data_IF_974168203584
#
_entry.id   IF_974168203584
#
_cell.length_a   1.000
_cell.length_b   1.000
_cell.length_c   1.000
_cell.angle_alpha   90.00
_cell.angle_beta   90.00
_cell.angle_gamma   90.00
#
_symmetry.space_group_name_H-M   'P 1'
#
loop_
_entity.id
_entity.type
_entity.pdbx_description
1 polymer ?
#
# COMPACT_ATOMS: atom_id res chain seq x y z
N UNK A 1 52.78 -0.58 -3.50
CA UNK A 1 51.79 0.18 -3.36
C UNK A 1 50.03 -0.28 -3.63
N UNK A 2 49.45 -0.63 -2.11
CA UNK A 2 48.08 -1.40 -2.42
C UNK A 2 47.20 0.10 -2.67
N UNK A 3 46.20 -0.45 -3.74
CA UNK A 3 44.73 0.14 -3.57
C UNK A 3 43.80 -1.39 -3.65
N UNK A 4 43.52 -1.38 -2.44
CA UNK A 4 42.35 -2.34 -2.29
C UNK A 4 41.49 -1.49 -2.31
N UNK A 5 39.79 -2.18 -2.44
CA UNK A 5 38.79 -1.31 -2.11
C UNK A 5 37.67 -0.85 -3.83
N UNK A 6 37.55 -1.57 -4.46
CA UNK A 6 36.39 -1.96 -5.10
C UNK A 6 35.65 -2.44 -4.14
N UNK A 7 34.72 -1.69 -3.07
CA UNK A 7 33.51 -2.82 -2.49
C UNK A 7 32.44 -1.78 -3.40
N UNK A 8 32.94 -3.37 -4.01
CA UNK A 8 31.47 -3.59 -4.97
C UNK A 8 30.14 -3.41 -4.17
N UNK A 9 29.43 -2.52 -3.32
CA UNK A 9 28.07 -3.04 -3.04
C UNK A 9 27.05 -3.73 -4.19
N UNK A 10 27.46 -5.05 -4.13
CA UNK A 10 26.23 -5.37 -4.19
C UNK A 10 25.15 -5.43 -3.62
N UNK A 11 24.40 -4.96 -3.65
CA UNK A 11 22.85 -4.48 -3.07
C UNK A 11 22.41 -5.91 -3.31
N UNK A 12 22.41 -7.09 -2.07
CA UNK A 12 21.78 -8.03 -1.97
C UNK A 12 20.52 -7.59 -1.95
N UNK A 13 19.61 -7.69 -3.23
CA UNK A 13 18.30 -7.06 -3.54
C UNK A 13 17.92 -8.68 -2.97
N UNK A 14 17.06 -8.94 -1.98
CA UNK A 14 16.40 -9.86 -1.93
C UNK A 14 15.31 -10.34 -2.93
N UNK A 15 15.42 -11.66 -3.40
CA UNK A 15 13.85 -11.35 -4.54
C UNK A 15 12.65 -11.49 -3.49
N UNK A 16 11.76 -10.89 -4.50
CA UNK A 16 10.31 -11.21 -4.03
C UNK A 16 9.82 -12.22 -3.30
N UNK A 17 9.42 -12.36 -1.95
CA UNK A 17 9.15 -13.42 -1.46
C UNK A 17 7.91 -14.30 -2.03
N UNK A 18 8.24 -15.83 -2.40
CA UNK A 18 7.07 -16.66 -3.22
C UNK A 18 5.84 -16.33 -2.07
N UNK A 19 4.60 -16.12 -2.74
CA UNK A 19 3.36 -16.09 -1.92
C UNK A 19 2.52 -17.42 -2.30
N UNK A 20 2.59 -18.60 -1.70
CA UNK A 20 1.64 -19.73 -1.61
C UNK A 20 0.26 -19.23 -0.70
N UNK A 21 0.71 -18.87 0.94
CA UNK A 21 -0.37 -18.21 1.83
C UNK A 21 0.18 -16.90 2.89
N UNK A 22 -1.32 -16.34 3.22
CA UNK A 22 -1.39 -15.51 4.01
C UNK A 22 -1.51 -16.19 5.39
N UNK A 23 -1.22 -16.09 6.78
CA UNK A 23 -1.99 -16.06 7.96
C UNK A 23 -1.93 -15.74 9.05
N UNK A 24 -1.51 -14.36 8.62
CA UNK A 24 -1.79 -12.89 9.55
C UNK A 24 -1.52 -11.80 8.55
N UNK A 25 -2.17 -10.91 9.44
CA UNK A 25 -2.16 -9.38 8.71
C UNK A 25 -0.46 -9.16 8.63
N UNK A 26 0.35 -9.27 9.98
CA UNK A 26 1.26 -9.35 9.81
C UNK A 26 2.53 -9.86 8.53
N UNK A 27 1.74 -10.77 8.30
CA UNK A 27 2.52 -11.75 7.21
C UNK A 27 2.19 -11.03 6.06
N UNK A 28 0.88 -10.53 5.84
CA UNK A 28 0.10 -9.57 4.36
C UNK A 28 0.78 -8.44 4.70
N UNK A 29 1.35 -7.51 5.49
CA UNK A 29 2.12 -6.81 5.49
C UNK A 29 3.42 -6.65 4.95
N UNK A 30 4.06 -7.38 5.95
CA UNK A 30 5.58 -7.65 5.48
C UNK A 30 5.67 -7.96 4.03
N UNK A 31 4.88 -8.67 3.41
CA UNK A 31 4.95 -9.25 2.14
C UNK A 31 4.96 -8.14 1.05
N UNK A 32 3.90 -7.64 1.25
CA UNK A 32 3.06 -6.35 0.33
C UNK A 32 4.36 -5.18 0.83
N UNK A 33 4.96 -4.88 1.80
CA UNK A 33 6.17 -3.67 2.10
C UNK A 33 7.00 -4.04 1.30
N UNK A 34 7.26 -5.48 1.06
CA UNK A 34 8.85 -5.74 0.21
C UNK A 34 8.44 -5.31 -1.40
N UNK A 35 7.16 -5.59 -1.72
CA UNK A 35 6.47 -5.18 -2.85
C UNK A 35 6.45 -4.01 -3.52
N UNK A 36 6.10 -3.17 -2.58
CA UNK A 36 6.11 -1.67 -2.44
C UNK A 36 7.44 -0.98 -2.76
N UNK A 37 8.23 -1.20 -1.85
CA UNK A 37 9.91 -0.53 -2.20
C UNK A 37 10.20 -0.96 -3.32
N UNK A 38 9.86 -2.30 -4.26
CA UNK A 38 10.69 -2.74 -4.92
C UNK A 38 10.01 -1.56 -6.33
N UNK A 39 8.53 -1.29 -6.35
CA UNK A 39 7.57 -0.60 -7.02
C UNK A 39 8.24 1.13 -7.02
N UNK A 40 8.71 1.79 -5.70
CA UNK A 40 9.09 3.03 -5.55
C UNK A 40 10.39 3.69 -5.04
N UNK A 41 11.61 2.54 -5.33
CA UNK A 41 12.87 2.92 -5.46
C UNK A 41 13.40 4.08 -6.38
N UNK A 42 13.28 5.79 -5.64
CA UNK A 42 13.79 6.62 -6.79
C UNK A 42 15.34 6.22 -7.29
N UNK A 43 15.44 6.50 -8.66
CA UNK A 43 16.20 6.03 -9.11
C UNK A 43 17.02 4.88 -9.36
N UNK A 44 16.44 3.67 -9.22
CA UNK A 44 16.31 2.46 -9.64
C UNK A 44 16.07 2.33 -11.14
N UNK A 45 16.73 2.83 -12.33
CA UNK A 45 16.42 2.44 -13.35
C UNK A 45 17.00 1.41 -14.10
N UNK A 46 16.77 0.30 -14.57
CA UNK A 46 17.27 -0.88 -14.86
C UNK A 46 17.90 -0.41 -16.37
N UNK A 47 18.98 -0.61 -16.39
CA UNK A 47 20.09 -0.31 -17.77
C UNK A 47 19.33 -0.43 -19.17
N UNK A 48 18.11 -1.91 -18.98
CA UNK A 48 17.54 -2.43 -20.00
C UNK A 48 15.81 -2.53 -20.03
N UNK A 49 15.44 -1.53 -20.87
CA UNK A 49 13.33 -2.03 -20.58
C UNK A 49 13.08 -2.94 -21.18
N UNK A 50 13.89 -4.21 -21.55
CA UNK A 50 13.27 -5.32 -21.44
C UNK A 50 13.74 -6.31 -20.04
N UNK A 51 14.30 -5.66 -18.81
CA UNK A 51 14.64 -6.41 -17.69
C UNK A 51 13.36 -5.61 -17.15
N UNK A 52 13.05 -4.35 -17.44
CA UNK A 52 12.06 -3.76 -16.54
C UNK A 52 10.80 -4.17 -17.06
N UNK A 53 10.35 -4.50 -17.93
CA UNK A 53 9.41 -5.13 -18.51
C UNK A 53 9.20 -6.76 -17.74
N UNK A 54 9.86 -7.51 -17.70
CA UNK A 54 9.85 -8.44 -17.24
C UNK A 54 10.27 -8.56 -15.59
N UNK A 55 10.37 -7.38 -15.21
CA UNK A 55 10.38 -7.16 -13.53
C UNK A 55 8.99 -7.10 -12.57
N UNK A 56 8.62 -6.30 -14.20
CA UNK A 56 7.05 -5.74 -13.71
C UNK A 56 5.81 -6.70 -14.11
N UNK A 57 6.53 -7.61 -14.74
CA UNK A 57 5.35 -8.85 -15.37
C UNK A 57 5.31 -10.01 -14.32
N UNK A 58 6.96 -9.76 -13.56
CA UNK A 58 7.16 -10.87 -12.36
C UNK A 58 6.41 -10.33 -11.96
N UNK A 59 6.11 -9.19 -11.36
CA UNK A 59 5.71 -8.46 -9.95
C UNK A 59 4.19 -8.52 -10.22
N UNK A 60 3.77 -8.28 -11.12
CA UNK A 60 2.18 -8.70 -11.70
C UNK A 60 1.42 -10.01 -10.94
N UNK A 61 2.19 -10.74 -11.68
CA UNK A 61 1.91 -12.34 -11.64
C UNK A 61 1.37 -12.54 -10.02
N UNK A 62 3.04 -11.87 -9.06
CA UNK A 62 3.31 -11.82 -7.62
C UNK A 62 1.83 -11.41 -6.88
N UNK A 63 1.81 -10.15 -7.92
CA UNK A 63 0.71 -9.46 -6.72
C UNK A 63 -0.75 -10.02 -7.13
N UNK A 64 -1.04 -10.37 -8.12
CA UNK A 64 -2.42 -11.63 -8.34
C UNK A 64 -2.15 -13.15 -7.16
N UNK A 65 -1.25 -13.55 -7.19
CA UNK A 65 -1.11 -14.47 -6.42
C UNK A 65 -1.50 -14.02 -4.91
N UNK A 66 -0.70 -12.73 -4.49
CA UNK A 66 -0.80 -12.00 -2.86
C UNK A 66 -2.48 -11.99 -2.74
N UNK A 67 -3.19 -11.33 -3.64
CA UNK A 67 -4.47 -11.20 -3.75
C UNK A 67 -5.46 -12.34 -3.40
N UNK A 68 -5.21 -13.67 -3.87
CA UNK A 68 -5.59 -14.88 -3.68
C UNK A 68 -5.12 -15.01 -2.31
N UNK A 69 -4.26 -15.18 -2.25
CA UNK A 69 -3.80 -15.66 -0.51
C UNK A 69 -4.10 -15.35 0.35
N UNK A 70 -4.68 -13.57 -0.04
CA UNK A 70 -5.22 -12.55 1.17
C UNK A 70 -6.56 -13.06 1.44
N UNK A 71 -7.16 -12.67 -0.02
CA UNK A 71 -8.68 -13.32 -0.01
C UNK A 71 -9.22 -14.23 0.65
N UNK A 72 -8.17 -15.75 0.38
CA UNK A 72 -8.37 -16.78 1.20
C UNK A 72 -8.08 -17.05 2.94
N UNK A 73 -7.53 -16.20 3.06
CA UNK A 73 -7.11 -15.31 4.41
C UNK A 73 -8.44 -14.97 5.08
N UNK A 74 -8.80 -13.72 4.08
CA UNK A 74 -9.95 -13.10 4.47
C UNK A 74 -10.82 -14.38 4.87
N UNK A 75 -11.17 -14.52 4.17
CA UNK A 75 -12.86 -15.81 3.90
C UNK A 75 -12.56 -16.51 5.34
N UNK A 76 -11.67 -17.32 5.62
CA UNK A 76 -11.40 -17.72 6.87
C UNK A 76 -11.34 -17.45 8.13
N UNK A 77 -10.58 -15.78 7.86
CA UNK A 77 -10.68 -15.14 9.84
C UNK A 77 -11.47 -13.80 9.77
N UNK A 78 -12.19 -13.55 8.48
CA UNK A 78 -12.41 -12.08 8.95
C UNK A 78 -13.83 -12.15 9.79
N UNK A 79 -14.87 -13.12 10.06
CA UNK A 79 -15.72 -13.21 11.14
C UNK A 79 -15.15 -13.18 12.61
N UNK A 80 -13.98 -13.30 12.72
CA UNK A 80 -13.06 -13.13 14.03
C UNK A 80 -12.59 -11.81 14.23
N UNK A 81 -12.01 -11.25 13.31
CA UNK A 81 -11.38 -9.46 13.39
C UNK A 81 -11.87 -9.20 14.27
N UNK A 82 -11.32 -8.27 14.82
CA UNK A 82 -11.79 -6.71 15.52
C UNK A 82 -11.87 -5.50 14.51
N UNK A 83 -12.23 -4.44 14.97
CA UNK A 83 -12.21 -3.48 14.71
C UNK A 83 -10.75 -2.39 13.78
N UNK A 84 -9.92 -2.87 14.83
CA UNK A 84 -8.61 -2.63 13.94
C UNK A 84 -8.27 -3.47 12.90
N UNK A 85 -8.61 -4.74 13.22
CA UNK A 85 -7.94 -5.55 12.31
C UNK A 85 -8.58 -5.01 10.47
N UNK A 86 -9.76 -5.78 11.00
CA UNK A 86 -10.82 -4.87 9.66
C UNK A 86 -10.05 -3.35 9.08
N UNK A 87 -9.79 -2.31 9.96
CA UNK A 87 -8.82 -1.40 9.44
C UNK A 87 -7.58 -1.82 8.87
N UNK A 88 -6.80 -2.72 9.12
CA UNK A 88 -5.70 -2.91 8.84
C UNK A 88 -6.16 -3.90 7.38
N UNK A 89 -6.64 -4.59 7.28
CA UNK A 89 -6.84 -5.10 6.32
C UNK A 89 -7.72 -4.25 4.76
N UNK A 90 -7.92 -3.04 5.38
CA UNK A 90 -8.54 -2.11 4.34
C UNK A 90 -7.06 -1.55 4.07
N UNK A 91 -6.40 -0.70 4.47
CA UNK A 91 -5.04 -0.42 4.13
C UNK A 91 -4.30 -1.51 3.52
N UNK A 92 -4.15 -2.78 3.52
CA UNK A 92 -3.60 -3.53 2.97
C UNK A 92 -4.08 -3.64 1.59
N UNK A 93 -5.64 -3.74 1.51
CA UNK A 93 -6.37 -3.50 0.11
C UNK A 93 -5.87 -2.74 -0.42
N UNK A 94 -6.16 -1.46 0.06
CA UNK A 94 -5.40 -0.13 -0.79
C UNK A 94 -3.93 0.05 -1.74
N UNK A 95 -3.30 -0.34 -0.34
CA UNK A 95 -1.81 -0.59 -1.11
C UNK A 95 -1.67 -1.45 -2.15
N UNK A 96 -2.65 -2.47 -1.91
CA UNK A 96 -2.02 -4.07 -2.94
C UNK A 96 -3.14 -3.32 -4.24
N UNK A 97 -3.71 -2.41 -4.07
CA UNK A 97 -4.58 -2.24 -5.88
C UNK A 97 -3.13 -0.94 -5.90
N UNK A 98 -2.89 -0.09 -5.26
CA UNK A 98 -1.24 0.71 -5.76
C UNK A 98 -0.51 -0.14 -6.06
N UNK A 99 -0.12 -0.81 -5.70
CA UNK A 99 0.92 -1.90 -6.02
C UNK A 99 0.27 -2.55 -7.41
N UNK A 100 -0.35 -2.66 -7.52
CA UNK A 100 -1.20 -3.32 -8.95
C UNK A 100 -1.26 -1.96 -9.86
N UNK A 101 -1.74 -0.81 -9.68
CA UNK A 101 -1.67 0.38 -10.36
C UNK A 101 -0.23 0.60 -11.26
N UNK A 102 1.36 1.04 -10.33
CA UNK A 102 2.62 1.08 -10.50
C UNK A 102 3.24 -0.03 -11.15
N UNK A 103 2.41 -1.47 -10.97
CA UNK A 103 3.30 -2.58 -11.69
C UNK A 103 2.81 -2.84 -13.43
N UNK A 104 1.74 -1.42 -13.68
CA UNK A 104 1.02 -1.77 -14.89
C UNK A 104 2.24 -1.03 -16.17
N UNK A 105 2.07 -2.14 -17.56
CA UNK A 105 3.02 -1.61 -18.49
C UNK A 105 2.70 0.00 -19.03
N UNK A 106 2.47 0.66 -18.14
CA UNK A 106 2.12 2.46 -18.61
C UNK A 106 3.57 2.53 -18.14
N UNK A 107 4.28 3.51 -19.18
CA UNK A 107 5.43 3.98 -19.29
C UNK A 107 5.88 5.09 -18.26
N UNK A 108 7.45 5.41 -18.68
CA UNK A 108 7.38 6.67 -17.62
C UNK A 108 6.66 8.20 -18.23
N UNK A 109 6.57 7.89 -19.16
CA UNK A 109 6.06 9.32 -19.94
C UNK A 109 4.28 9.34 -19.28
N UNK A 110 3.58 8.51 -18.98
CA UNK A 110 2.77 8.65 -18.92
C UNK A 110 1.94 9.68 -18.51
N UNK A 111 0.66 9.82 -18.86
CA UNK A 111 -0.45 10.77 -18.22
C UNK A 111 -1.83 10.04 -17.78
N UNK A 112 -2.48 10.88 -16.72
CA UNK A 112 -3.39 10.66 -16.29
C UNK A 112 -4.11 9.67 -16.79
N UNK A 113 -4.56 9.99 -18.19
CA UNK A 113 -5.41 9.34 -19.10
C UNK A 113 -5.00 7.80 -19.69
N UNK A 114 -3.22 7.46 -19.55
CA UNK A 114 -2.89 6.03 -19.51
C UNK A 114 -3.68 5.32 -18.62
N UNK A 115 -3.83 6.14 -17.48
CA UNK A 115 -4.38 4.86 -16.27
C UNK A 115 -6.06 4.60 -16.27
N UNK A 116 -7.02 5.61 -17.25
CA UNK A 116 -8.25 5.22 -17.32
C UNK A 116 -8.98 3.74 -17.15
N UNK A 117 -8.30 2.57 -17.75
CA UNK A 117 -8.86 1.26 -17.12
C UNK A 117 -8.61 1.03 -15.57
N UNK A 118 -7.95 2.10 -14.58
CA UNK A 118 -8.29 1.92 -13.04
C UNK A 118 -8.86 2.53 -12.49
N UNK A 119 -10.09 3.04 -12.94
CA UNK A 119 -11.11 4.24 -12.29
C UNK A 119 -11.37 3.06 -11.29
N UNK A 120 -11.88 2.30 -11.61
CA UNK A 120 -12.73 0.74 -10.49
C UNK A 120 -11.76 1.07 -9.48
N UNK A 121 -10.46 0.84 -9.79
CA UNK A 121 -9.64 0.51 -8.45
C UNK A 121 -9.07 1.86 -7.68
N UNK A 122 -9.13 3.20 -8.25
CA UNK A 122 -9.14 4.61 -7.80
C UNK A 122 -10.20 4.67 -6.98
N UNK A 123 -11.38 4.54 -7.39
CA UNK A 123 -12.84 4.20 -6.68
C UNK A 123 -12.78 3.62 -5.78
N UNK A 124 -12.36 2.21 -5.57
CA UNK A 124 -11.69 1.41 -4.50
C UNK A 124 -10.86 1.87 -3.15
N UNK A 125 -9.66 2.44 -3.99
CA UNK A 125 -8.65 3.82 -3.30
C UNK A 125 -9.24 4.40 -2.07
N UNK A 126 -10.23 4.88 -2.56
CA UNK A 126 -11.03 6.58 -2.14
C UNK A 126 -12.05 5.45 -1.13
N UNK A 127 -12.79 4.98 -1.13
CA UNK A 127 -13.49 3.94 -0.28
C UNK A 127 -12.70 3.65 0.71
N UNK A 128 -12.20 3.11 0.58
CA UNK A 128 -11.05 1.97 1.28
C UNK A 128 -10.21 3.07 2.53
N UNK A 129 -9.86 4.17 2.26
CA UNK A 129 -9.36 5.42 2.61
C UNK A 129 -10.24 6.23 3.49
N UNK A 130 -11.16 6.33 2.83
CA UNK A 130 -12.79 6.79 3.74
C UNK A 130 -13.04 5.85 5.08
N UNK A 131 -13.24 4.68 4.90
CA UNK A 131 -13.42 3.88 5.77
C UNK A 131 -12.83 3.87 7.04
N UNK A 132 -11.28 3.68 6.19
CA UNK A 132 -9.85 3.95 7.09
C UNK A 132 -9.71 5.21 8.37
N UNK A 133 -10.26 6.29 7.59
CA UNK A 133 -10.40 7.49 8.40
C UNK A 133 -11.71 7.45 9.38
N UNK A 134 -12.88 6.86 9.20
CA UNK A 134 -13.66 7.05 9.61
C UNK A 134 -13.56 6.12 10.63
N UNK A 135 -12.80 5.26 10.92
CA UNK A 135 -13.03 3.94 11.58
C UNK A 135 -12.17 4.68 12.80
N UNK A 136 -10.88 4.97 12.57
CA UNK A 136 -9.64 5.89 13.24
C UNK A 136 -10.57 7.16 14.13
N UNK A 137 -11.22 7.75 13.38
CA UNK A 137 -12.01 8.78 14.33
C UNK A 137 -13.05 8.89 15.18
N UNK A 138 -13.55 7.17 15.14
CA UNK A 138 -14.26 6.59 16.05
C UNK A 138 -13.58 6.26 16.94
N UNK A 139 -12.53 5.60 17.11
CA UNK A 139 -11.44 5.49 18.45
C UNK A 139 -10.83 7.16 18.76
N UNK A 140 -11.11 7.53 18.47
CA UNK A 140 -10.69 8.85 19.05
C UNK A 140 -11.44 9.67 19.77
N UNK A 141 -13.11 9.80 19.37
CA UNK A 141 -13.98 10.24 19.80
C UNK A 141 -14.12 9.58 21.65
N UNK A 142 -14.28 10.04 22.55
CA UNK A 142 -14.21 9.56 23.83
C UNK A 142 -15.77 10.01 24.02
N UNK A 143 -16.92 9.27 23.41
CA UNK A 143 -17.94 8.92 23.78
C UNK A 143 -18.62 7.67 24.29
N UNK A 144 -18.52 8.26 25.97
CA UNK A 144 -18.30 7.33 27.07
C UNK A 144 -17.38 6.99 27.66
N UNK A 145 -16.73 7.84 28.19
CA UNK A 145 -15.53 7.60 29.52
C UNK A 145 -16.90 7.72 30.52
N UNK A 146 -16.93 6.78 31.18
CA UNK A 146 -17.65 6.20 32.50
C UNK A 146 -16.96 5.11 33.02
N UNK A 147 -15.68 5.11 33.65
CA UNK A 147 -15.63 4.19 34.62
C UNK A 147 -13.30 4.62 34.51
N UNK A 148 -12.99 4.70 35.52
CA UNK A 148 -12.04 5.30 35.37
C UNK A 148 -10.34 4.35 34.88
N UNK A 149 -9.79 4.19 34.30
CA UNK A 149 -8.26 3.78 33.54
C UNK A 149 -7.58 4.51 32.94
N UNK A 150 -6.52 5.29 33.71
CA UNK A 150 -5.24 6.19 33.46
C UNK A 150 -4.50 4.94 32.18
N UNK A 151 -5.25 5.32 31.05
CA UNK A 151 -4.22 4.99 30.02
C UNK A 151 -3.68 5.74 28.99
N UNK A 152 -2.37 6.52 29.08
CA UNK A 152 -1.94 7.66 28.24
C UNK A 152 -2.26 7.32 26.88
N UNK A 153 -2.43 8.53 26.05
CA UNK A 153 -2.98 7.93 24.61
C UNK A 153 -1.81 7.70 23.93
N UNK A 154 -1.73 6.69 23.33
CA UNK A 154 -0.37 6.07 23.11
C UNK A 154 -0.34 6.95 21.53
N UNK A 155 0.20 7.90 21.46
CA UNK A 155 0.72 8.24 19.78
C UNK A 155 0.67 7.27 18.83
N UNK A 156 0.07 6.80 18.76
CA UNK A 156 0.21 5.49 17.53
C UNK A 156 0.60 6.03 15.68
N UNK A 157 1.51 7.03 15.66
CA UNK A 157 2.09 7.44 14.49
C UNK A 157 2.56 5.73 14.24
N UNK A 158 2.23 5.09 12.55
CA UNK A 158 2.68 3.79 12.36
C UNK A 158 3.96 3.92 11.93
N UNK A 159 4.77 3.08 12.78
CA UNK A 159 6.26 2.60 12.64
C UNK A 159 6.56 3.27 11.07
N UNK A 160 7.63 3.52 11.02
CA UNK A 160 8.81 4.18 10.03
C UNK A 160 8.58 2.56 9.01
N UNK A 161 7.93 2.73 8.03
CA UNK A 161 8.08 1.20 7.10
C UNK A 161 6.79 0.57 7.27
N UNK A 162 5.40 0.97 7.83
CA UNK A 162 4.31 0.67 8.03
C UNK A 162 3.44 1.19 6.34
N UNK A 163 2.77 0.57 5.79
CA UNK A 163 2.15 0.89 4.79
C UNK A 163 0.94 1.30 5.92
N UNK A 164 0.30 2.23 4.71
CA UNK A 164 -0.57 3.69 5.42
C UNK A 164 -1.59 4.00 4.22
N UNK A 165 -2.49 4.91 4.57
CA UNK A 165 -3.68 5.00 3.59
C UNK A 165 -2.86 6.24 2.66
N UNK A 166 -2.26 7.03 3.02
CA UNK A 166 -1.38 8.01 2.38
C UNK A 166 -1.13 8.19 1.04
N UNK A 167 0.15 6.81 0.84
CA UNK A 167 0.39 6.25 -0.33
C UNK A 167 -0.69 6.48 -1.80
N UNK A 168 -1.75 5.53 -1.10
CA UNK A 168 -2.62 4.87 -1.89
C UNK A 168 -3.01 6.10 -2.68
N UNK A 169 -3.85 7.49 -1.59
CA UNK A 169 -4.09 8.84 -1.84
C UNK A 169 -3.86 9.40 -2.99
N UNK A 170 -2.01 9.54 -2.68
CA UNK A 170 -0.93 10.49 -3.52
C UNK A 170 -0.77 9.50 -4.91
N UNK A 171 -1.20 8.52 -4.84
CA UNK A 171 -1.10 7.81 -6.52
C UNK A 171 -2.82 8.16 -7.23
N UNK A 172 -3.34 8.34 -6.76
CA UNK A 172 -4.69 8.43 -7.05
C UNK A 172 -4.54 10.01 -7.37
N UNK A 173 -4.42 10.53 -6.73
CA UNK A 173 -4.04 12.45 -7.03
C UNK A 173 -3.14 12.52 -7.92
N UNK A 174 -2.17 11.64 -8.35
CA UNK A 174 -1.34 11.60 -9.41
C UNK A 174 -1.62 10.76 -10.93
N UNK A 175 -2.60 10.14 -10.66
CA UNK A 175 -2.46 8.94 -11.94
C UNK A 175 -3.67 9.31 -12.37
N UNK A 176 -5.23 9.69 -11.55
CA UNK A 176 -6.55 9.68 -12.18
C UNK A 176 -7.04 10.83 -12.64
N UNK A 177 -7.16 10.72 -13.76
CA UNK A 177 -8.06 11.68 -14.63
C UNK A 177 -9.04 12.14 -14.66
N UNK A 178 -10.18 11.82 -13.90
CA UNK A 178 -11.57 11.95 -12.96
C UNK A 178 -11.28 12.54 -11.72
N UNK A 179 -11.82 13.81 -12.46
CA UNK A 179 -11.78 15.12 -11.30
C UNK A 179 -12.62 14.74 -9.72
N UNK A 180 -13.90 14.18 -10.39
CA UNK A 180 -14.87 13.69 -8.98
C UNK A 180 -14.02 12.50 -8.13
N UNK A 181 -12.97 12.21 -8.73
CA UNK A 181 -12.50 10.60 -7.49
C UNK A 181 -11.30 11.49 -6.89
N UNK A 182 -10.48 12.44 -8.11
CA UNK A 182 -9.35 13.30 -7.46
C UNK A 182 -9.73 14.17 -6.56
N UNK A 183 -11.02 14.81 -6.28
CA UNK A 183 -10.97 16.05 -5.44
C UNK A 183 -11.08 15.21 -4.10
N UNK A 184 -12.37 13.89 -4.18
CA UNK A 184 -12.53 13.40 -2.81
C UNK A 184 -11.13 12.69 -2.12
N UNK A 185 -9.80 11.73 -3.18
CA UNK A 185 -8.72 11.59 -2.83
C UNK A 185 -8.16 13.00 -2.09
N UNK A 186 -7.76 13.89 -3.00
CA UNK A 186 -7.27 15.16 -2.20
C UNK A 186 -7.85 15.82 -0.60
N UNK A 187 -9.12 15.54 -0.89
CA UNK A 187 -9.18 16.13 0.62
C UNK A 187 -9.18 14.82 1.84
N UNK A 188 -9.67 13.50 1.56
CA UNK A 188 -8.90 12.54 2.21
C UNK A 188 -7.65 12.73 2.71
N UNK A 189 -6.75 13.03 1.78
CA UNK A 189 -5.19 13.43 1.88
C UNK A 189 -4.75 14.04 2.62
N UNK A 190 -5.75 15.64 2.84
CA UNK A 190 -5.35 16.47 3.73
C UNK A 190 -6.12 16.08 5.74
N UNK A 191 -7.28 16.04 5.19
CA UNK A 191 -7.72 15.47 7.04
C UNK A 191 -6.89 14.03 7.46
N UNK A 192 -6.25 12.85 6.42
CA UNK A 192 -5.26 12.09 7.40
C UNK A 192 -4.14 12.77 7.46
N UNK A 193 -3.53 14.08 7.33
CA UNK A 193 -2.52 14.75 7.79
C UNK A 193 -3.13 15.69 9.06
N UNK A 194 -4.33 15.53 9.02
CA UNK A 194 -5.03 16.56 10.20
C UNK A 194 -4.76 17.94 9.85
N UNK A 195 -5.10 18.08 8.58
CA UNK A 195 -5.55 19.79 8.28
C UNK A 195 -6.21 19.55 7.15
#
# INVERSE_FOLDING_TARGET
MSIEEEMGRSSRELPVPTISRITSLSQANATLSHCWSRLWIPGRHPTDENEQAQERQQLRIWLENWEKAFTDFLCSSMASMGGEDLTQCRVLKANHLTCTILASDVGPDATPQDFDGFEADFQAIVALAEAVLHARQRTISPQSASTGSTASPVDSAPPVGSLDIQAPLYIVMARCSNAGVWDRASRLSLQSRGL
#
